data_IF_823722404705
#
_entry.id   IF_823722404705
#
_cell.length_a   1.000
_cell.length_b   1.000
_cell.length_c   1.000
_cell.angle_alpha   90.00
_cell.angle_beta   90.00
_cell.angle_gamma   90.00
#
_symmetry.space_group_name_H-M   'P 1'
#
loop_
_entity.id
_entity.type
_entity.pdbx_description
1 polymer ?
#
# COMPACT_ATOMS: atom_id res chain seq x y z
N UNK A 1 -5.18 -8.98 -5.54
CA UNK A 1 -5.98 -8.61 -6.04
C UNK A 1 -7.09 -9.66 -6.79
N UNK A 2 -8.34 -9.18 -6.22
CA UNK A 2 -9.34 -10.12 -6.26
C UNK A 2 -10.44 -10.70 -6.93
N UNK A 3 -10.40 -9.64 -8.52
CA UNK A 3 -10.93 -9.80 -9.85
C UNK A 3 -9.84 -9.62 -11.16
N UNK A 4 -9.67 -10.53 -11.57
CA UNK A 4 -9.36 -10.56 -13.28
C UNK A 4 -10.21 -9.30 -14.50
N UNK A 5 -9.03 -8.07 -14.11
CA UNK A 5 -10.23 -6.92 -15.31
C UNK A 5 -9.19 -5.84 -14.75
N UNK A 6 -8.27 -5.20 -15.58
CA UNK A 6 -7.67 -4.09 -15.38
C UNK A 6 -6.34 -4.16 -13.87
N UNK A 7 -5.30 -4.56 -14.64
CA UNK A 7 -4.51 -4.47 -13.38
C UNK A 7 -3.59 -3.35 -13.12
N UNK A 8 -3.92 -2.08 -13.59
CA UNK A 8 -3.23 -0.65 -13.84
C UNK A 8 -4.08 0.11 -13.25
N UNK A 9 -5.56 0.39 -12.45
CA UNK A 9 -6.22 1.50 -11.72
C UNK A 9 -6.83 0.73 -10.47
N UNK A 10 -7.11 -0.56 -10.48
CA UNK A 10 -8.00 -0.74 -9.36
C UNK A 10 -7.54 -1.75 -8.30
N UNK A 11 -6.96 -1.09 -7.22
CA UNK A 11 -6.76 -2.34 -5.36
C UNK A 11 -7.82 -1.88 -4.92
N UNK A 12 -8.80 -2.55 -5.30
CA UNK A 12 -9.44 -3.51 -4.61
C UNK A 12 -9.00 -4.53 -3.81
N UNK A 13 -8.55 -4.38 -2.46
CA UNK A 13 -8.89 -5.47 -1.19
C UNK A 13 -10.40 -5.46 -1.22
N UNK A 14 -10.25 -6.83 -1.46
CA UNK A 14 -11.63 -7.45 -0.99
C UNK A 14 -12.23 -7.18 0.17
N UNK A 15 -13.58 -6.48 0.73
CA UNK A 15 -14.44 -6.04 1.65
C UNK A 15 -13.57 -7.71 2.88
N UNK A 16 -13.68 -8.51 2.80
CA UNK A 16 -13.31 -9.80 3.15
C UNK A 16 -12.28 -10.06 3.99
N UNK A 17 -11.22 -9.51 3.10
CA UNK A 17 -9.66 -8.89 2.76
C UNK A 17 -9.53 -8.00 4.55
N UNK A 18 -10.22 -7.14 3.90
CA UNK A 18 -10.39 -6.12 4.97
C UNK A 18 -10.55 -6.21 6.31
N UNK A 19 -11.75 -6.65 6.56
CA UNK A 19 -12.20 -7.66 7.42
C UNK A 19 -11.61 -8.53 8.30
N UNK A 20 -11.07 -9.70 7.69
CA UNK A 20 -9.98 -10.36 8.35
C UNK A 20 -8.69 -10.04 8.73
N UNK A 21 -8.32 -8.87 7.81
CA UNK A 21 -6.60 -8.44 8.56
C UNK A 21 -7.13 -7.25 10.02
N UNK A 22 -8.17 -6.59 9.67
CA UNK A 22 -8.56 -5.78 11.15
C UNK A 22 -9.45 -7.10 12.18
N UNK A 23 -10.28 -7.81 12.11
CA UNK A 23 -9.92 -8.97 13.23
C UNK A 23 -8.77 -10.08 13.85
N UNK A 24 -7.58 -10.08 13.20
CA UNK A 24 -5.81 -10.55 13.09
C UNK A 24 -5.58 -9.67 13.74
N UNK A 25 -5.63 -8.07 13.63
CA UNK A 25 -5.07 -6.89 14.34
C UNK A 25 -5.75 -7.07 16.04
N UNK A 26 -6.62 -7.30 15.99
CA UNK A 26 -7.63 -6.71 17.20
C UNK A 26 -6.94 -8.09 17.70
N UNK A 27 -7.39 -9.42 17.42
CA UNK A 27 -6.69 -10.59 18.15
C UNK A 27 -5.40 -10.39 18.80
N UNK A 28 -4.47 -10.14 17.96
CA UNK A 28 -3.16 -9.63 18.58
C UNK A 28 -2.99 -7.91 19.09
N UNK A 29 -4.04 -7.61 19.85
CA UNK A 29 -3.75 -6.24 20.51
C UNK A 29 -3.10 -5.32 19.41
N UNK A 30 -3.48 -4.81 18.22
CA UNK A 30 -2.71 -3.89 17.33
C UNK A 30 -3.82 -3.67 16.54
N UNK A 31 -3.05 -2.50 15.68
CA UNK A 31 -4.77 -1.68 14.80
C UNK A 31 -3.79 -1.90 12.96
N UNK A 32 -5.00 -1.91 12.37
CA UNK A 32 -4.21 -1.42 10.90
C UNK A 32 -4.17 0.26 10.83
N UNK A 33 -2.91 0.30 10.72
CA UNK A 33 -2.74 1.86 10.03
C UNK A 33 -2.76 2.48 9.21
N UNK A 34 -2.98 1.44 7.90
CA UNK A 34 -3.06 2.05 7.06
C UNK A 34 -3.03 0.92 5.52
N UNK A 35 -2.51 1.08 4.83
CA UNK A 35 -2.49 0.28 3.60
C UNK A 35 -1.44 0.72 2.33
N UNK A 36 -0.78 -0.36 1.75
CA UNK A 36 -0.16 -0.89 0.87
C UNK A 36 -0.40 -0.75 -0.59
N UNK A 37 -0.19 -0.22 -1.74
CA UNK A 37 0.15 -1.06 -3.11
C UNK A 37 1.04 -0.10 -3.95
N UNK A 38 1.44 -0.61 -5.07
CA UNK A 38 1.97 0.02 -6.68
C UNK A 38 1.53 0.48 -7.28
N UNK A 39 2.00 1.30 -7.86
CA UNK A 39 2.02 2.28 -9.22
C UNK A 39 2.72 1.68 -10.28
N UNK A 40 2.07 0.38 -11.34
CA UNK A 40 3.38 0.03 -12.43
C UNK A 40 3.03 0.92 -13.31
N UNK A 41 4.46 1.50 -13.89
CA UNK A 41 4.66 2.26 -14.83
C UNK A 41 4.16 4.16 -14.76
N UNK A 42 3.67 4.01 -13.61
CA UNK A 42 2.90 5.73 -13.10
C UNK A 42 3.93 6.09 -11.64
N UNK A 43 3.47 7.22 -11.48
CA UNK A 43 4.39 7.70 -10.01
C UNK A 43 3.58 7.22 -9.01
N UNK A 44 4.20 7.46 -7.97
CA UNK A 44 3.88 6.72 -6.28
C UNK A 44 3.24 8.11 -5.74
N UNK A 45 2.27 8.38 -6.34
CA UNK A 45 1.18 9.87 -5.96
C UNK A 45 -0.10 8.85 -6.28
N UNK A 46 -0.85 9.37 -5.13
CA UNK A 46 -2.34 9.42 -4.82
C UNK A 46 -3.32 9.42 -6.31
N UNK A 47 -4.01 8.54 -7.17
CA UNK A 47 -4.79 8.61 -8.18
C UNK A 47 -6.32 9.10 -7.56
N UNK A 48 -6.98 9.28 -8.76
CA UNK A 48 -8.49 9.68 -8.44
C UNK A 48 -9.30 8.30 -7.66
N UNK A 49 -8.85 7.28 -8.02
CA UNK A 49 -9.66 5.63 -7.45
C UNK A 49 -8.71 5.77 -6.25
N UNK A 50 -7.98 6.01 -5.65
CA UNK A 50 -7.69 5.48 -4.53
C UNK A 50 -8.67 6.68 -3.16
N UNK A 51 -8.48 8.13 -3.99
CA UNK A 51 -9.61 8.89 -3.26
C UNK A 51 -10.69 8.64 -2.57
N UNK A 52 -11.24 7.71 -4.01
CA UNK A 52 -12.63 7.54 -3.86
C UNK A 52 -12.52 6.00 -2.60
N UNK A 53 -11.92 5.05 -2.65
CA UNK A 53 -11.41 4.09 -1.64
C UNK A 53 -11.03 4.36 -0.40
N UNK A 54 -10.21 5.56 -0.26
CA UNK A 54 -9.50 6.05 1.25
C UNK A 54 -10.26 6.00 2.52
N UNK A 55 -9.54 5.72 3.31
CA UNK A 55 -10.41 6.09 5.07
C UNK A 55 -9.51 7.15 5.65
N UNK A 56 -10.60 7.39 6.58
CA UNK A 56 -9.85 8.92 7.47
C UNK A 56 -8.66 7.86 7.95
N UNK A 57 -7.60 8.60 8.06
CA UNK A 57 -6.41 8.45 9.31
C UNK A 57 -5.56 7.16 9.40
N UNK A 58 -5.95 7.11 8.12
CA UNK A 58 -4.97 5.45 7.31
C UNK A 58 -3.79 6.23 6.81
N UNK A 59 -2.96 5.63 6.60
CA UNK A 59 -2.06 6.18 5.30
C UNK A 59 -1.46 5.17 4.58
N UNK A 60 -1.25 5.76 3.50
CA UNK A 60 -1.22 4.96 2.15
C UNK A 60 0.06 5.49 1.95
N UNK A 61 0.96 3.98 1.69
CA UNK A 61 2.12 4.08 1.17
C UNK A 61 2.09 3.27 -0.33
N UNK A 62 2.43 4.09 -1.29
CA UNK A 62 2.85 3.84 -2.81
C UNK A 62 3.29 3.88 -3.41
N UNK A 63 3.83 2.84 -3.85
CA UNK A 63 4.92 2.53 -4.80
C UNK A 63 5.37 2.38 -6.16
N UNK A 64 5.93 3.24 -6.67
CA UNK A 64 5.97 3.76 -8.10
C UNK A 64 7.07 2.64 -8.55
N UNK A 65 6.57 1.94 -9.94
CA UNK A 65 7.29 0.62 -10.48
C UNK A 65 7.20 0.73 -11.73
N UNK A 66 8.86 1.08 -12.19
CA UNK A 66 8.76 0.98 -13.89
C UNK A 66 9.67 0.05 -13.89
N UNK A 67 9.51 -0.47 -15.49
CA UNK A 67 10.03 -1.61 -16.02
C UNK A 67 10.84 -3.06 -14.67
N UNK A 68 9.16 -3.26 -13.67
CA UNK A 68 9.54 -3.98 -12.81
C UNK A 68 10.70 -4.14 -12.15
N UNK A 69 10.81 -2.26 -11.39
CA UNK A 69 11.78 -2.13 -10.68
C UNK A 69 10.99 -0.85 -9.83
N UNK A 70 11.31 -0.60 -8.68
CA UNK A 70 10.69 0.52 -7.78
C UNK A 70 11.37 1.87 -7.99
N UNK A 71 10.71 2.28 -8.57
CA UNK A 71 11.42 3.92 -8.59
C UNK A 71 11.39 4.70 -8.06
N UNK A 72 10.03 4.68 -6.71
CA UNK A 72 9.34 5.47 -5.29
C UNK A 72 8.80 5.16 -4.92
N UNK A 73 9.12 5.70 -3.25
CA UNK A 73 8.27 5.10 -2.21
C UNK A 73 7.66 5.93 -1.78
N UNK A 74 6.40 5.95 -1.47
CA UNK A 74 5.97 7.51 -1.19
C UNK A 74 4.73 7.60 0.30
N UNK A 75 4.79 7.71 1.08
CA UNK A 75 3.73 7.54 2.26
C UNK A 75 2.35 9.01 2.14
N UNK A 76 1.32 8.40 2.00
CA UNK A 76 0.22 9.34 1.90
C UNK A 76 -0.77 9.69 2.88
N UNK A 77 -1.36 10.18 3.99
CA UNK A 77 -1.97 10.62 4.66
C UNK A 77 -3.70 11.05 3.99
N UNK A 78 -4.92 10.23 4.31
CA UNK A 78 -6.05 10.89 3.81
C UNK A 78 -6.94 11.78 4.80
N UNK A 79 -7.19 12.80 4.23
CA UNK A 79 -7.94 14.04 5.41
C UNK A 79 -9.21 14.04 4.61
N UNK A 80 -10.33 13.43 5.81
CA UNK A 80 -11.72 13.23 5.25
C UNK A 80 -11.99 14.90 5.39
N UNK A 81 -11.67 16.04 5.88
CA UNK A 81 -12.46 17.00 5.91
C UNK A 81 -12.28 18.00 4.53
N UNK A 82 -11.06 17.51 4.25
CA UNK A 82 -10.14 18.61 2.92
C UNK A 82 -10.38 17.77 1.65
N UNK A 83 -10.59 16.51 2.14
CA UNK A 83 -10.60 15.23 0.80
C UNK A 83 -9.50 15.38 -0.14
N UNK A 84 -8.35 15.54 0.86
CA UNK A 84 -6.54 15.59 0.08
C UNK A 84 -5.85 14.83 0.70
N UNK A 85 -5.17 14.36 -0.16
CA UNK A 85 -3.49 13.37 0.32
C UNK A 85 -2.76 14.58 0.85
N UNK A 86 -2.25 14.19 2.00
CA UNK A 86 -1.07 14.90 2.51
C UNK A 86 -0.03 13.80 2.43
N UNK A 87 1.63 13.88 2.03
CA UNK A 87 2.46 13.21 1.71
C UNK A 87 2.81 13.39 3.43
N UNK A 88 3.71 11.81 3.62
CA UNK A 88 4.21 11.70 4.77
C UNK A 88 5.32 11.45 4.83
N UNK A 89 6.28 12.00 6.22
CA UNK A 89 7.50 11.57 5.72
C UNK A 89 8.04 10.23 6.41
N UNK A 90 8.71 9.04 5.84
CA UNK A 90 8.82 7.64 6.12
C UNK A 90 10.33 8.14 6.93
N UNK A 91 10.38 7.82 8.14
CA UNK A 91 11.70 8.12 8.72
C UNK A 91 11.96 6.38 9.09
N UNK A 92 13.62 6.29 8.07
CA UNK A 92 13.52 4.81 8.69
C UNK A 92 14.74 4.64 9.64
N UNK A 93 14.77 5.23 10.53
CA UNK A 93 15.58 5.57 11.47
C UNK A 93 15.13 5.06 12.67
N UNK A 94 13.71 5.61 12.77
CA UNK A 94 12.41 5.14 13.95
C UNK A 94 12.45 3.64 14.31
N UNK A 95 12.31 3.21 12.97
CA UNK A 95 12.24 1.36 12.65
C UNK A 95 13.39 1.11 13.32
N UNK A 96 13.78 0.35 14.83
CA UNK A 96 14.56 -0.22 15.64
C UNK A 96 15.20 -1.50 14.60
N UNK A 97 16.25 -1.49 13.99
CA UNK A 97 17.08 -2.61 13.22
C UNK A 97 16.30 -3.67 12.93
N UNK A 98 15.23 -3.64 11.80
CA UNK A 98 14.83 -5.07 11.29
C UNK A 98 16.08 -5.20 10.10
N UNK A 99 16.60 -6.06 10.16
CA UNK A 99 17.25 -6.73 9.15
C UNK A 99 16.16 -6.82 7.81
N UNK A 100 17.11 -6.09 6.99
CA UNK A 100 16.86 -6.42 5.61
C UNK A 100 16.96 -7.15 5.26
N UNK A 101 16.53 -8.57 5.25
CA UNK A 101 16.13 -9.54 4.73
C UNK A 101 15.20 -8.82 3.13
N UNK A 102 16.35 -9.30 2.23
CA UNK A 102 15.62 -8.69 0.87
C UNK A 102 14.62 -10.22 0.28
N UNK A 103 13.64 -9.40 -0.20
CA UNK A 103 12.73 -10.26 -0.65
C UNK A 103 13.23 -11.02 -1.73
N UNK A 104 13.94 -12.08 -1.77
CA UNK A 104 14.21 -13.05 -2.94
C UNK A 104 13.43 -13.52 -3.69
N UNK A 105 12.71 -12.56 -4.83
CA UNK A 105 11.92 -12.86 -5.52
C UNK A 105 12.49 -14.38 -5.95
N UNK A 106 11.12 -15.66 -6.27
CA UNK A 106 11.34 -16.67 -6.39
C UNK A 106 11.04 -16.75 -7.65
N UNK A 107 11.87 -17.24 -8.23
CA UNK A 107 11.89 -17.22 -9.33
C UNK A 107 11.65 -18.93 -9.67
N UNK A 108 10.88 -19.31 -10.10
CA UNK A 108 10.56 -20.85 -10.89
C UNK A 108 10.13 -20.49 -11.55
N UNK A 109 11.17 -20.29 -12.85
CA UNK A 109 11.58 -20.97 -14.35
C UNK A 109 10.85 -22.59 -14.23
N UNK A 110 9.33 -22.32 -14.56
CA UNK A 110 9.43 -23.94 -15.19
C UNK A 110 9.31 -23.96 -16.75
N UNK A 111 9.94 -25.53 -16.87
CA UNK A 111 10.46 -25.81 -18.22
C UNK A 111 9.35 -25.96 -19.40
#
# INVERSE_FOLDING_TARGET
>A
NARGGDRESRYLISPETVLAAHKEARALGLDVVGYYHSHPDHPAVPSAADREEAWAGKSYLIVGVEKRRVVATRSWRFDEESEVFTEEVIDQAAIGGVPQTGFAGVHKEAV
#
